data_IF_449721686996
#
_entry.id   IF_449721686996
#
_cell.length_a   1.000
_cell.length_b   1.000
_cell.length_c   1.000
_cell.angle_alpha   90.00
_cell.angle_beta   90.00
_cell.angle_gamma   90.00
#
_symmetry.space_group_name_H-M   'P 1'
#
loop_
_entity.id
_entity.type
_entity.pdbx_description
1 polymer ?
#
# COMPACT_ATOMS: atom_id res chain seq x y z
N UNK A 1 -7.02 23.25 -16.54
CA UNK A 1 -6.54 23.49 -15.16
C UNK A 1 -7.03 24.70 -14.73
N UNK A 2 -7.12 24.73 -13.18
CA UNK A 2 -7.41 25.78 -12.38
C UNK A 2 -6.54 26.00 -11.45
N UNK A 3 -6.32 27.39 -10.84
CA UNK A 3 -5.47 27.45 -9.86
C UNK A 3 -5.98 28.04 -8.86
N UNK A 4 -5.93 27.55 -7.46
CA UNK A 4 -6.49 28.18 -6.43
C UNK A 4 -5.65 28.39 -5.68
N UNK A 5 -5.76 29.42 -4.56
CA UNK A 5 -5.38 30.00 -3.34
C UNK A 5 -6.03 29.64 -1.70
N UNK A 6 -5.28 28.88 -0.89
CA UNK A 6 -6.09 29.21 0.35
C UNK A 6 -5.78 30.20 1.22
N UNK A 7 -5.81 30.18 2.41
CA UNK A 7 -5.51 30.96 3.26
C UNK A 7 -5.96 32.33 2.65
N UNK A 8 -7.27 32.53 1.95
CA UNK A 8 -7.96 33.99 1.82
C UNK A 8 -8.31 34.77 3.12
N UNK A 9 -8.45 34.04 4.22
CA UNK A 9 -9.38 34.32 5.52
C UNK A 9 -8.46 34.21 6.37
N UNK A 10 -8.20 34.58 7.42
CA UNK A 10 -7.39 34.08 8.62
C UNK A 10 -7.54 32.84 8.96
N UNK A 11 -6.73 32.11 9.67
CA UNK A 11 -6.67 31.14 10.33
C UNK A 11 -7.67 30.82 10.79
N UNK A 12 -8.30 29.59 10.80
CA UNK A 12 -9.70 28.92 11.43
C UNK A 12 -10.91 30.06 11.47
N UNK A 13 -10.93 30.98 10.06
CA UNK A 13 -12.17 31.91 10.44
C UNK A 13 -13.38 30.72 9.85
N UNK A 14 -14.72 31.19 10.62
CA UNK A 14 -16.09 30.55 10.31
C UNK A 14 -16.26 30.99 8.86
N UNK A 15 -16.08 32.50 9.02
CA UNK A 15 -16.73 33.05 7.73
C UNK A 15 -15.68 34.01 7.51
N UNK A 16 -16.00 34.31 6.06
CA UNK A 16 -15.06 34.86 4.84
C UNK A 16 -15.82 36.21 3.65
N UNK A 17 -15.41 37.45 4.02
CA UNK A 17 -16.07 38.44 2.88
C UNK A 17 -16.71 37.19 1.43
N UNK A 18 -17.21 37.51 0.72
CA UNK A 18 -17.68 36.93 -0.53
C UNK A 18 -16.66 37.27 -1.48
N UNK A 19 -16.18 38.74 -1.58
CA UNK A 19 -15.14 39.01 -2.37
C UNK A 19 -14.10 38.18 -2.25
N UNK A 20 -13.58 37.64 -1.39
CA UNK A 20 -12.27 36.93 -0.72
C UNK A 20 -12.28 35.61 -1.55
N UNK A 21 -13.43 34.82 -1.33
CA UNK A 21 -13.18 33.28 -2.26
C UNK A 21 -14.25 33.53 -3.41
N UNK A 22 -14.00 32.34 -3.90
CA UNK A 22 -14.95 31.73 -4.93
C UNK A 22 -15.07 30.24 -4.80
N UNK A 23 -14.26 29.30 -3.86
CA UNK A 23 -14.99 27.78 -3.60
C UNK A 23 -15.13 28.05 -2.22
N UNK A 24 -16.31 27.77 -1.12
CA UNK A 24 -16.62 27.61 0.06
C UNK A 24 -16.91 26.36 0.35
N UNK A 25 -16.08 25.15 0.96
CA UNK A 25 -15.79 23.56 1.59
C UNK A 25 -16.23 23.59 2.85
N UNK A 26 -17.53 23.14 3.31
CA UNK A 26 -17.78 22.54 4.48
C UNK A 26 -16.64 21.19 5.08
N UNK A 27 -15.72 21.50 5.56
CA UNK A 27 -14.67 20.76 6.10
C UNK A 27 -14.91 19.68 7.56
N UNK A 28 -16.21 20.34 8.09
CA UNK A 28 -17.04 20.13 9.22
C UNK A 28 -18.18 19.06 9.06
N UNK A 29 -18.75 19.15 7.65
CA UNK A 29 -20.01 18.23 7.87
C UNK A 29 -19.28 16.39 7.94
N UNK A 30 -19.71 16.07 8.25
CA UNK A 30 -20.17 14.95 8.71
C UNK A 30 -20.03 13.17 7.60
N UNK A 31 -19.13 12.80 7.23
CA UNK A 31 -19.31 12.15 5.93
C UNK A 31 -19.60 10.99 6.60
N UNK A 32 -20.23 9.90 5.92
CA UNK A 32 -21.40 8.74 6.36
C UNK A 32 -20.19 7.88 6.31
N UNK A 33 -19.00 7.45 5.34
CA UNK A 33 -18.21 6.50 5.44
C UNK A 33 -17.51 6.85 6.44
N UNK A 34 -16.98 7.75 6.55
CA UNK A 34 -15.73 7.86 7.87
C UNK A 34 -16.45 7.81 8.76
N UNK A 35 -17.77 8.15 9.08
CA UNK A 35 -18.54 8.10 10.03
C UNK A 35 -17.74 9.58 11.23
N UNK A 36 -17.46 10.76 10.43
CA UNK A 36 -16.68 11.98 11.44
C UNK A 36 -16.91 13.08 9.59
N UNK A 37 -16.70 14.08 10.13
CA UNK A 37 -16.00 15.39 9.17
C UNK A 37 -14.57 15.16 8.61
N UNK A 38 -14.27 15.09 7.70
CA UNK A 38 -12.83 16.22 6.98
C UNK A 38 -11.42 16.23 8.32
N UNK A 39 -12.09 17.35 8.65
CA UNK A 39 -11.36 18.62 9.23
C UNK A 39 -10.90 17.25 10.76
N UNK A 40 -12.03 16.67 11.54
CA UNK A 40 -11.69 15.70 12.29
C UNK A 40 -10.66 14.80 12.29
N UNK A 41 -11.05 13.66 10.63
CA UNK A 41 -9.82 13.04 9.98
C UNK A 41 -8.58 13.91 10.13
N UNK A 42 -8.24 14.97 9.22
CA UNK A 42 -7.14 16.15 9.31
C UNK A 42 -6.17 15.87 10.60
N UNK A 43 -7.56 16.12 11.65
CA UNK A 43 -6.46 16.20 12.89
C UNK A 43 -6.20 15.54 13.42
N UNK A 44 -6.55 13.40 13.14
CA UNK A 44 -5.68 12.69 13.32
C UNK A 44 -4.81 12.25 13.36
N UNK A 45 -4.59 12.61 11.51
CA UNK A 45 -3.42 12.96 11.35
C UNK A 45 -2.28 13.58 12.08
N UNK A 46 -2.86 14.48 12.27
CA UNK A 46 -1.60 15.96 12.88
C UNK A 46 -1.24 15.67 14.09
N UNK A 47 -2.16 14.97 14.97
CA UNK A 47 -2.18 14.49 16.39
C UNK A 47 -0.54 13.13 16.26
N UNK A 48 -0.47 12.89 15.13
CA UNK A 48 1.27 12.23 15.37
C UNK A 48 2.19 12.70 15.12
N UNK A 49 2.33 13.90 15.35
CA UNK A 49 3.56 15.43 15.37
C UNK A 49 3.20 15.67 16.79
N UNK A 50 3.72 14.28 17.39
CA UNK A 50 4.13 14.78 19.07
C UNK A 50 5.02 15.16 19.17
N UNK A 51 5.91 15.67 18.42
CA UNK A 51 6.90 16.53 18.88
C UNK A 51 6.40 18.10 18.82
N UNK A 52 5.96 18.30 18.51
CA UNK A 52 5.14 19.60 18.16
C UNK A 52 3.99 20.01 18.82
N UNK A 53 3.53 18.96 19.96
CA UNK A 53 3.15 18.87 21.40
C UNK A 53 1.14 18.42 20.70
N UNK A 54 1.16 18.28 18.67
CA UNK A 54 -0.32 18.22 18.48
C UNK A 54 -0.89 17.07 19.07
N UNK A 55 -0.05 16.45 19.88
CA UNK A 55 -1.48 15.40 20.57
C UNK A 55 -2.19 15.09 21.16
N UNK A 56 -2.95 16.42 21.70
CA UNK A 56 -3.67 16.59 22.45
C UNK A 56 -4.77 17.26 21.78
N UNK A 57 -4.89 18.28 20.51
CA UNK A 57 -5.62 18.61 19.63
C UNK A 57 -7.11 18.15 19.41
N UNK A 58 -7.55 18.77 19.67
CA UNK A 58 -9.10 18.09 19.04
C UNK A 58 -10.03 19.29 17.98
N UNK A 59 -10.91 18.76 17.46
CA UNK A 59 -11.93 19.69 17.07
C UNK A 59 -13.17 18.98 16.89
N UNK A 60 -13.87 20.01 17.81
CA UNK A 60 -15.73 19.58 18.50
C UNK A 60 -16.34 19.33 16.82
N UNK A 61 -17.91 18.24 16.51
CA UNK A 61 -18.28 18.11 15.68
C UNK A 61 -19.26 19.80 15.72
N UNK A 62 -19.58 19.84 14.20
CA UNK A 62 -20.27 21.15 13.42
C UNK A 62 -19.46 21.81 12.21
N UNK A 63 -20.49 22.16 11.19
CA UNK A 63 -19.73 23.32 10.44
C UNK A 63 -18.46 24.12 10.63
N UNK A 64 -17.57 23.90 9.54
CA UNK A 64 -16.49 23.93 9.63
C UNK A 64 -15.92 24.51 8.33
N UNK A 65 -15.40 25.97 7.84
CA UNK A 65 -15.55 26.37 6.24
C UNK A 65 -14.45 26.66 6.12
N UNK A 66 -13.22 26.09 5.33
CA UNK A 66 -12.51 26.23 4.46
C UNK A 66 -12.36 27.10 2.45
N UNK A 67 -11.87 28.19 2.61
CA UNK A 67 -12.10 29.11 1.62
C UNK A 67 -11.40 29.42 0.45
N UNK A 68 -11.38 29.42 -0.31
CA UNK A 68 -10.37 29.12 -1.42
C UNK A 68 -10.87 29.93 -2.92
N UNK A 69 -9.57 31.13 -2.95
CA UNK A 69 -10.00 31.69 -4.67
C UNK A 69 -9.22 31.03 -5.58
N UNK A 70 -10.79 31.06 -6.41
CA UNK A 70 -9.71 30.94 -7.89
C UNK A 70 -9.08 32.15 -8.93
N UNK A 71 -7.55 32.47 -9.17
CA UNK A 71 -6.50 33.31 -9.42
C UNK A 71 -6.45 32.68 -10.64
N UNK A 72 -6.55 31.63 -10.99
CA UNK A 72 -6.18 31.22 -12.99
C UNK A 72 -7.32 30.15 -13.41
N UNK A 73 -7.60 30.16 -14.43
CA UNK A 73 -8.14 29.07 -15.66
C UNK A 73 -8.04 29.61 -16.63
N UNK A 74 -7.60 27.98 -17.24
CA UNK A 74 -7.99 27.85 -19.07
C UNK A 74 -9.25 27.62 -19.43
N UNK A 75 -10.28 27.68 -18.32
CA UNK A 75 -11.21 27.08 -18.71
C UNK A 75 -11.91 28.29 -18.47
N UNK A 76 -13.28 28.38 -19.37
CA UNK A 76 -14.47 29.08 -18.95
C UNK A 76 -14.91 29.75 -17.87
N UNK A 77 -14.92 31.07 -17.20
CA UNK A 77 -15.57 31.16 -16.22
C UNK A 77 -17.03 30.27 -15.77
N UNK A 78 -16.69 29.53 -14.79
CA UNK A 78 -17.95 28.18 -14.15
C UNK A 78 -18.33 29.59 -12.77
N UNK A 79 -18.08 30.55 -12.54
CA UNK A 79 -18.85 30.95 -11.37
C UNK A 79 -20.14 31.41 -12.07
N UNK A 80 -21.01 31.51 -10.55
CA UNK A 80 -22.42 32.02 -11.00
C UNK A 80 -22.37 33.36 -10.45
N UNK A 81 -23.89 34.02 -10.47
CA UNK A 81 -24.04 35.46 -10.40
C UNK A 81 -22.87 36.55 -8.84
N UNK A 82 -23.04 35.10 -8.46
CA UNK A 82 -22.58 35.78 -6.75
C UNK A 82 -20.32 35.57 -6.63
N UNK A 83 -20.18 35.26 -7.90
CA UNK A 83 -19.00 35.16 -8.43
C UNK A 83 -18.20 33.80 -7.62
N UNK A 84 -19.11 32.42 -7.21
CA UNK A 84 -18.72 31.49 -6.52
C UNK A 84 -19.21 30.26 -7.32
N UNK A 85 -18.22 29.10 -7.07
CA UNK A 85 -18.08 27.67 -7.44
C UNK A 85 -18.61 26.82 -6.56
N UNK A 86 -19.27 25.79 -7.13
CA UNK A 86 -19.47 24.57 -6.29
C UNK A 86 -18.76 23.80 -5.27
N UNK A 87 -17.18 23.32 -6.41
CA UNK A 87 -16.18 22.79 -5.73
C UNK A 87 -15.17 23.07 -7.34
N UNK A 88 -14.21 22.41 -6.44
CA UNK A 88 -12.84 22.69 -7.50
C UNK A 88 -13.27 21.83 -8.66
N UNK A 89 -14.06 21.15 -9.25
CA UNK A 89 -13.99 20.44 -10.15
C UNK A 89 -15.86 21.40 -11.20
N UNK A 90 -15.95 22.29 -10.91
CA UNK A 90 -17.30 22.94 -11.67
C UNK A 90 -16.41 23.54 -13.10
N UNK A 91 -17.11 23.40 -14.07
CA UNK A 91 -16.96 23.17 -15.47
C UNK A 91 -15.34 22.32 -15.98
N UNK A 92 -15.01 21.17 -15.19
CA UNK A 92 -14.35 20.06 -15.31
C UNK A 92 -14.54 18.83 -15.51
N UNK A 93 -14.75 18.28 -16.78
CA UNK A 93 -15.38 17.12 -17.14
C UNK A 93 -14.19 16.02 -16.31
N UNK A 94 -14.68 15.54 -14.90
CA UNK A 94 -15.09 14.31 -14.25
C UNK A 94 -15.23 12.95 -14.99
N UNK A 95 -15.87 13.07 -15.77
CA UNK A 95 -16.66 11.72 -16.31
C UNK A 95 -15.44 10.74 -17.02
N UNK A 96 -15.83 9.09 -16.94
CA UNK A 96 -15.26 8.10 -17.29
C UNK A 96 -14.85 8.29 -18.93
N UNK A 97 -16.29 8.67 -19.53
CA UNK A 97 -15.84 8.97 -21.30
C UNK A 97 -15.08 10.49 -21.57
N UNK A 98 -15.24 11.01 -20.47
CA UNK A 98 -14.43 11.96 -20.73
C UNK A 98 -12.73 11.91 -20.74
N UNK A 99 -12.35 10.98 -20.76
CA UNK A 99 -11.06 10.82 -20.43
C UNK A 99 -10.92 10.46 -22.19
N UNK A 100 -11.27 10.05 -23.01
CA UNK A 100 -11.43 9.95 -24.91
C UNK A 100 -10.85 11.03 -25.04
N UNK A 101 -11.42 12.79 -24.66
CA UNK A 101 -11.04 13.81 -25.49
C UNK A 101 -10.06 14.32 -24.70
N UNK A 102 -9.22 13.49 -23.70
CA UNK A 102 -7.91 14.19 -23.41
C UNK A 102 -6.95 13.58 -24.31
N UNK A 103 -7.36 12.82 -25.28
CA UNK A 103 -5.97 12.33 -26.32
C UNK A 103 -6.40 13.10 -27.71
N UNK A 104 -6.94 14.58 -27.55
CA UNK A 104 -7.28 15.44 -28.54
C UNK A 104 -6.93 14.96 -29.72
N UNK A 105 -6.20 15.20 -30.70
CA UNK A 105 -5.97 14.46 -32.51
C UNK A 105 -6.26 12.96 -32.24
N UNK A 106 -5.30 12.29 -31.38
CA UNK A 106 -5.46 11.25 -31.27
C UNK A 106 -6.78 9.97 -31.15
N UNK A 107 -7.76 10.48 -30.45
CA UNK A 107 -9.05 10.07 -30.26
C UNK A 107 -9.54 9.51 -31.45
N UNK A 108 -9.16 9.85 -32.73
CA UNK A 108 -9.47 9.01 -33.90
C UNK A 108 -8.79 7.94 -34.49
N UNK A 109 -7.91 7.46 -33.46
CA UNK A 109 -7.31 6.33 -34.24
C UNK A 109 -8.18 5.37 -33.05
N UNK A 110 -8.30 5.40 -32.18
CA UNK A 110 -9.31 5.08 -31.21
C UNK A 110 -10.84 5.08 -31.31
N UNK A 111 -11.35 5.06 -32.27
CA UNK A 111 -12.86 5.47 -32.01
C UNK A 111 -13.38 4.61 -31.05
N UNK A 112 -13.35 3.32 -31.25
CA UNK A 112 -13.74 2.66 -29.68
C UNK A 112 -13.75 2.84 -28.63
N UNK A 113 -12.89 3.97 -28.41
CA UNK A 113 -12.55 4.40 -26.67
C UNK A 113 -13.88 4.86 -25.64
N UNK A 114 -14.40 6.05 -26.57
CA UNK A 114 -15.51 6.48 -25.85
C UNK A 114 -16.64 6.05 -25.78
N UNK A 115 -17.42 5.27 -26.31
CA UNK A 115 -18.48 4.18 -26.69
C UNK A 115 -18.13 3.02 -25.51
N UNK A 116 -16.71 2.42 -25.28
CA UNK A 116 -16.49 1.99 -24.46
C UNK A 116 -16.78 2.08 -22.83
N UNK A 117 -15.83 3.22 -22.74
CA UNK A 117 -15.73 4.35 -21.62
C UNK A 117 -16.80 4.59 -20.68
N UNK A 118 -18.12 4.69 -22.05
CA UNK A 118 -19.55 5.21 -21.52
C UNK A 118 -20.19 3.78 -21.08
N UNK A 119 -20.00 2.76 -21.31
CA UNK A 119 -20.73 1.77 -21.01
C UNK A 119 -20.11 0.95 -20.03
N UNK A 120 -18.42 1.17 -19.76
CA UNK A 120 -18.04 1.05 -18.02
C UNK A 120 -18.59 1.69 -17.39
N UNK A 121 -19.02 3.26 -17.22
CA UNK A 121 -19.50 4.15 -16.56
C UNK A 121 -20.92 3.71 -16.21
N UNK A 122 -21.90 3.30 -17.41
CA UNK A 122 -23.02 2.57 -17.09
C UNK A 122 -23.25 1.63 -16.13
N UNK A 123 -22.26 0.75 -16.33
CA UNK A 123 -22.13 -0.33 -15.28
C UNK A 123 -21.71 0.03 -13.72
N UNK A 124 -21.08 0.92 -13.51
CA UNK A 124 -20.50 1.25 -12.46
C UNK A 124 -21.63 2.27 -11.54
N UNK A 125 -22.41 2.89 -12.92
CA UNK A 125 -23.86 3.85 -12.09
C UNK A 125 -24.81 2.74 -11.65
N UNK A 126 -24.83 1.77 -12.77
CA UNK A 126 -25.90 0.50 -11.92
C UNK A 126 -25.73 -0.28 -10.60
N UNK A 127 -24.22 -0.20 -10.31
CA UNK A 127 -23.31 -0.22 -9.28
C UNK A 127 -24.38 0.25 -7.96
N UNK A 128 -23.75 1.16 -8.41
CA UNK A 128 -23.77 2.81 -7.17
C UNK A 128 -25.40 2.42 -6.76
N UNK A 129 -26.46 2.43 -7.86
CA UNK A 129 -27.77 2.50 -7.64
C UNK A 129 -28.50 1.45 -6.77
N UNK A 130 -27.60 0.37 -6.70
CA UNK A 130 -28.02 -0.80 -6.10
C UNK A 130 -27.36 -0.83 -4.43
N UNK A 131 -26.38 -0.13 -4.46
CA UNK A 131 -25.81 0.04 -3.00
C UNK A 131 -26.64 0.14 -1.34
N UNK A 132 -27.57 0.96 -1.79
CA UNK A 132 -28.02 1.40 -0.89
C UNK A 132 -29.51 -0.02 -0.64
N UNK A 133 -29.86 -0.44 -1.62
CA UNK A 133 -30.61 -1.86 -1.21
C UNK A 133 -30.66 -3.23 -0.70
N UNK A 134 -28.80 -3.61 -1.67
CA UNK A 134 -28.56 -4.72 -1.02
C UNK A 134 -26.92 -4.78 -1.69
N UNK A 135 -25.88 -4.34 -1.07
CA UNK A 135 -24.69 -4.04 -1.38
C UNK A 135 -24.56 -5.36 -2.36
N UNK A 136 -24.62 -6.69 -2.14
CA UNK A 136 -23.84 -7.66 -2.99
C UNK A 136 -24.67 -7.65 -4.90
N UNK A 137 -25.58 -6.59 -4.78
CA UNK A 137 -26.38 -6.50 -5.92
C UNK A 137 -25.49 -5.59 -6.99
N UNK A 138 -24.41 -5.28 -6.24
CA UNK A 138 -23.18 -3.77 -7.04
C UNK A 138 -21.91 -4.90 -7.57
N UNK A 139 -22.19 -6.01 -7.34
CA UNK A 139 -21.23 -7.26 -7.42
C UNK A 139 -21.10 -7.71 -8.92
N UNK A 140 -22.59 -7.77 -9.71
CA UNK A 140 -22.67 -8.13 -10.45
C UNK A 140 -22.48 -7.26 -11.95
N UNK A 141 -22.54 -6.03 -11.53
CA UNK A 141 -22.79 -4.65 -12.43
C UNK A 141 -20.85 -3.77 -12.44
N UNK A 142 -20.35 -4.52 -11.36
CA UNK A 142 -19.19 -4.00 -11.28
C UNK A 142 -17.95 -5.28 -11.75
N UNK A 143 -18.70 -6.59 -11.63
CA UNK A 143 -17.47 -7.67 -12.48
C UNK A 143 -17.88 -7.38 -14.15
N UNK A 144 -19.08 -6.65 -14.88
CA UNK A 144 -18.78 -6.40 -16.02
C UNK A 144 -18.39 -5.48 -16.39
N UNK A 145 -17.85 -4.21 -15.70
CA UNK A 145 -16.88 -3.23 -16.18
C UNK A 145 -15.58 -3.76 -15.33
N UNK A 146 -15.56 -4.20 -14.77
CA UNK A 146 -13.48 -5.10 -14.63
C UNK A 146 -13.84 -5.44 -15.69
N UNK A 147 -14.59 -6.38 -16.36
CA UNK A 147 -13.87 -6.90 -17.66
C UNK A 147 -13.95 -6.34 -18.88
N UNK A 148 -14.94 -5.11 -19.12
CA UNK A 148 -14.48 -4.14 -20.22
C UNK A 148 -13.71 -3.49 -19.80
N UNK A 149 -13.34 -2.99 -18.62
CA UNK A 149 -12.04 -2.16 -18.38
C UNK A 149 -10.98 -3.15 -18.75
N UNK A 150 -10.75 -4.49 -18.64
CA UNK A 150 -9.49 -5.77 -19.17
C UNK A 150 -9.35 -5.31 -20.29
N UNK A 151 -10.62 -5.50 -21.02
CA UNK A 151 -10.50 -5.47 -23.30
C UNK A 151 -10.44 -3.72 -23.48
N UNK A 152 -10.69 -2.90 -22.73
CA UNK A 152 -10.14 -1.70 -23.52
C UNK A 152 -8.65 -1.16 -22.82
N UNK A 153 -8.26 -2.08 -21.94
CA UNK A 153 -6.74 -1.70 -21.81
C UNK A 153 -5.68 -2.39 -22.62
N UNK A 154 -6.15 -3.71 -22.97
CA UNK A 154 -5.68 -4.50 -23.40
C UNK A 154 -5.81 -4.02 -24.89
N UNK A 155 -6.74 -3.83 -25.34
CA UNK A 155 -6.75 -2.61 -26.84
C UNK A 155 -5.73 -1.56 -26.99
N UNK A 156 -5.85 -0.66 -25.96
CA UNK A 156 -4.99 0.41 -25.90
C UNK A 156 -3.41 0.00 -26.10
N UNK A 157 -2.91 -1.29 -25.06
CA UNK A 157 -1.65 -1.65 -25.29
C UNK A 157 -1.14 -1.97 -26.67
N UNK A 158 -2.41 -2.26 -27.13
CA UNK A 158 -1.69 -2.76 -28.82
C UNK A 158 -2.24 -1.98 -29.71
N UNK A 159 -3.02 -0.31 -29.28
CA UNK A 159 -3.06 0.22 -30.56
C UNK A 159 -2.04 1.07 -30.70
N UNK A 160 -2.20 2.60 -31.88
CA UNK A 160 -1.41 2.83 -32.59
C UNK A 160 -1.10 4.12 -32.02
N UNK A 161 -1.58 4.60 -30.49
CA UNK A 161 -1.66 5.64 -29.95
C UNK A 161 0.37 6.23 -29.73
N UNK A 162 0.55 7.47 -29.44
CA UNK A 162 1.89 8.06 -29.39
C UNK A 162 1.89 8.21 -27.85
N UNK A 163 3.17 7.86 -27.53
CA UNK A 163 3.46 8.53 -26.31
C UNK A 163 3.66 9.68 -26.25
N UNK A 164 3.57 10.81 -24.75
CA UNK A 164 3.20 10.02 -23.69
C UNK A 164 1.85 9.64 -23.26
N UNK A 165 0.66 10.05 -24.33
CA UNK A 165 -0.77 9.84 -24.03
C UNK A 165 -1.36 8.59 -23.67
N UNK A 166 -0.83 7.16 -24.38
CA UNK A 166 -1.05 6.10 -24.07
C UNK A 166 -0.53 5.96 -22.71
N UNK A 167 0.85 6.03 -22.27
CA UNK A 167 1.01 5.58 -20.92
C UNK A 167 -0.08 6.46 -19.64
N UNK A 168 -0.14 7.69 -20.41
CA UNK A 168 -1.17 8.56 -19.29
C UNK A 168 -2.52 7.88 -19.53
N UNK A 169 -2.82 7.89 -20.20
CA UNK A 169 -4.61 6.87 -20.49
C UNK A 169 -4.17 5.72 -19.78
N UNK A 170 -3.37 4.89 -19.65
CA UNK A 170 -3.19 3.46 -19.39
C UNK A 170 -3.14 3.61 -18.25
N UNK A 171 -2.53 4.40 -17.67
CA UNK A 171 -1.97 4.67 -16.26
C UNK A 171 -3.50 4.86 -14.95
N UNK A 172 -4.09 5.98 -15.73
CA UNK A 172 -5.39 6.16 -15.29
C UNK A 172 -6.51 4.74 -15.82
N UNK A 173 -6.37 3.73 -16.24
CA UNK A 173 -7.45 2.97 -16.58
C UNK A 173 -7.03 2.19 -15.69
N UNK A 174 -5.68 1.56 -15.13
CA UNK A 174 -5.43 0.53 -14.32
C UNK A 174 -5.64 0.87 -12.86
N UNK A 175 -5.62 2.28 -12.40
CA UNK A 175 -5.92 2.39 -11.15
C UNK A 175 -7.60 2.47 -10.86
N UNK A 176 -8.47 2.95 -12.75
CA UNK A 176 -9.98 2.27 -12.39
C UNK A 176 -10.26 0.80 -12.35
N UNK A 177 -9.30 -0.25 -12.89
CA UNK A 177 -9.18 -1.24 -12.66
C UNK A 177 -9.28 -1.61 -11.52
N UNK A 178 -7.84 -1.34 -10.32
CA UNK A 178 -7.39 -1.74 -9.30
C UNK A 178 -9.05 -1.43 -8.48
N UNK A 179 -9.25 0.18 -8.10
CA UNK A 179 -10.50 0.91 -8.03
C UNK A 179 -11.67 -0.19 -8.04
N UNK A 180 -12.27 -0.70 -9.45
CA UNK A 180 -13.44 -1.76 -9.18
C UNK A 180 -12.92 -3.10 -8.95
N UNK A 181 -11.89 -3.59 -8.99
CA UNK A 181 -11.23 -4.78 -8.33
C UNK A 181 -12.04 -4.76 -6.70
N UNK A 182 -11.54 -3.80 -6.25
CA UNK A 182 -11.61 -3.12 -4.46
C UNK A 182 -13.27 -3.06 -4.27
N UNK A 183 -13.84 -2.41 -5.05
CA UNK A 183 -15.29 -2.44 -4.97
C UNK A 183 -16.01 -3.57 -5.24
N UNK A 184 -15.54 -4.65 -6.29
CA UNK A 184 -16.23 -6.20 -6.76
C UNK A 184 -15.97 -6.46 -5.21
N UNK A 185 -14.93 -6.69 -4.77
CA UNK A 185 -14.55 -7.25 -3.47
C UNK A 185 -15.09 -7.23 -2.29
N UNK A 186 -15.63 -5.31 -2.08
CA UNK A 186 -16.11 -4.73 -0.45
C UNK A 186 -17.86 -5.51 -1.17
N UNK A 187 -18.35 -5.26 -2.44
CA UNK A 187 -19.49 -5.46 -2.67
C UNK A 187 -20.27 -7.37 -2.52
N UNK A 188 -18.94 -7.92 -2.42
CA UNK A 188 -19.00 -9.55 -1.97
C UNK A 188 -18.76 -9.66 -0.87
N UNK A 189 -18.18 -8.98 -0.10
CA UNK A 189 -17.81 -9.26 0.96
C UNK A 189 -16.29 -9.98 1.15
N UNK A 190 -15.64 -10.00 0.12
CA UNK A 190 -14.39 -11.40 -0.18
C UNK A 190 -12.96 -10.42 0.21
N UNK A 191 -12.23 -11.49 1.40
CA UNK A 191 -11.47 -11.01 2.02
C UNK A 191 -10.24 -11.70 1.50
N UNK A 192 -9.03 -11.42 1.11
CA UNK A 192 -7.88 -12.13 1.92
C UNK A 192 -6.56 -11.46 2.63
N UNK A 193 -6.35 -12.60 3.31
CA UNK A 193 -5.16 -12.38 4.21
C UNK A 193 -3.81 -13.47 3.67
N UNK A 194 -2.85 -12.46 4.44
CA UNK A 194 -1.61 -13.45 3.86
C UNK A 194 -0.56 -13.44 4.78
N UNK A 195 -0.53 -14.28 5.37
CA UNK A 195 0.08 -13.62 7.06
C UNK A 195 1.63 -14.86 7.14
N UNK A 196 2.61 -14.28 7.55
CA UNK A 196 3.23 -15.17 7.84
C UNK A 196 3.39 -15.46 9.09
N UNK A 197 3.51 -17.30 9.12
CA UNK A 197 2.88 -18.01 10.30
C UNK A 197 4.47 -18.34 11.01
N UNK A 198 3.87 -18.71 12.36
CA UNK A 198 5.36 -19.63 12.94
C UNK A 198 6.02 -21.09 12.70
N UNK A 199 7.28 -21.26 12.46
CA UNK A 199 7.50 -22.82 12.96
C UNK A 199 6.99 -23.97 13.20
N UNK A 200 6.26 -23.62 14.46
CA UNK A 200 5.21 -24.14 15.51
C UNK A 200 4.21 -24.72 14.77
N UNK A 201 3.62 -24.36 13.40
CA UNK A 201 2.80 -25.20 12.88
C UNK A 201 1.36 -24.11 12.87
N UNK A 202 0.29 -24.83 11.99
CA UNK A 202 -0.92 -24.45 12.65
C UNK A 202 -1.40 -24.47 14.00
N UNK A 203 -2.37 -23.45 14.48
CA UNK A 203 -2.63 -22.98 16.00
C UNK A 203 -1.61 -22.67 16.61
N UNK A 204 -0.76 -21.91 16.39
CA UNK A 204 0.04 -21.39 17.33
C UNK A 204 -0.36 -19.59 17.33
N UNK A 205 -0.89 -19.46 18.68
CA UNK A 205 -1.05 -17.72 18.95
C UNK A 205 -0.14 -17.26 18.42
N UNK A 206 -0.98 -15.72 18.06
CA UNK A 206 -0.21 -14.92 17.65
C UNK A 206 1.37 -14.04 18.93
N UNK A 207 2.46 -14.13 18.37
CA UNK A 207 3.23 -13.98 19.14
C UNK A 207 3.70 -12.79 19.57
N UNK A 208 4.27 -12.32 20.92
CA UNK A 208 4.51 -10.94 21.22
C UNK A 208 5.90 -10.32 19.94
N UNK A 209 5.76 -9.31 20.01
CA UNK A 209 6.60 -8.74 18.32
C UNK A 209 8.08 -9.32 18.72
N UNK A 210 8.73 -9.70 19.68
CA UNK A 210 9.74 -10.27 19.71
C UNK A 210 10.26 -11.32 18.84
N UNK A 211 9.35 -12.36 19.53
CA UNK A 211 8.66 -13.57 18.79
C UNK A 211 9.04 -13.70 17.39
N UNK A 212 7.85 -12.61 16.94
CA UNK A 212 7.58 -12.34 15.63
C UNK A 212 8.38 -12.80 14.68
N UNK A 213 8.15 -13.35 13.10
CA UNK A 213 8.78 -13.16 12.06
C UNK A 213 8.83 -12.13 11.26
N UNK A 214 9.02 -10.89 12.07
CA UNK A 214 9.06 -9.56 11.38
C UNK A 214 10.50 -9.19 10.38
N UNK A 215 11.11 -9.96 11.05
CA UNK A 215 12.75 -9.65 10.14
C UNK A 215 13.16 -11.29 9.48
N UNK A 216 13.63 -11.21 8.56
CA UNK A 216 13.92 -12.68 7.76
C UNK A 216 15.71 -12.32 7.34
N UNK A 217 16.53 -13.58 7.51
CA UNK A 217 18.04 -13.19 7.26
C UNK A 217 18.29 -14.46 6.49
N UNK A 218 19.63 -14.18 5.07
CA UNK A 218 19.52 -15.18 4.42
C UNK A 218 19.22 -16.67 5.04
N UNK A 219 19.04 -17.33 3.69
CA UNK A 219 18.77 -19.20 4.27
C UNK A 219 17.86 -19.19 5.21
N UNK A 220 16.73 -18.37 5.79
CA UNK A 220 15.89 -18.69 6.75
C UNK A 220 14.79 -19.09 6.07
N UNK A 221 14.21 -19.93 6.45
CA UNK A 221 12.52 -20.23 5.66
C UNK A 221 11.93 -20.25 6.56
N UNK A 222 10.56 -20.01 6.09
CA UNK A 222 9.18 -19.62 6.41
C UNK A 222 8.32 -19.59 5.52
N UNK A 223 6.84 -19.64 6.31
CA UNK A 223 5.79 -20.41 5.75
C UNK A 223 4.72 -18.95 5.32
N UNK A 224 4.20 -18.82 4.59
CA UNK A 224 3.16 -17.95 4.15
C UNK A 224 1.66 -18.48 4.06
N UNK A 225 1.05 -18.01 4.73
CA UNK A 225 -0.64 -18.84 4.50
C UNK A 225 -1.32 -17.91 4.68
N UNK A 226 -2.25 -18.14 3.05
CA UNK A 226 -3.46 -17.38 2.55
C UNK A 226 -4.48 -17.53 2.68
N UNK A 227 -5.33 -17.32 3.62
CA UNK A 227 -6.55 -17.38 3.67
C UNK A 227 -7.67 -16.27 3.07
N UNK A 228 -8.60 -17.02 2.19
CA UNK A 228 -9.59 -16.32 1.39
C UNK A 228 -10.90 -16.22 1.97
N UNK A 229 -11.67 -15.42 2.34
CA UNK A 229 -13.29 -15.79 2.66
C UNK A 229 -13.81 -15.62 1.99
N UNK A 230 -14.92 -16.14 1.56
CA UNK A 230 -16.41 -15.65 0.54
C UNK A 230 -17.21 -15.73 1.48
N UNK A 231 -17.33 -14.14 1.87
CA UNK A 231 -18.11 -13.46 3.00
C UNK A 231 -19.71 -13.43 1.88
N UNK A 232 -19.85 -13.60 0.62
CA UNK A 232 -20.63 -13.14 -0.40
C UNK A 232 -21.89 -14.30 0.19
N UNK A 233 -23.23 -14.31 -0.57
CA UNK A 233 -24.70 -14.83 -0.78
C UNK A 233 -24.25 -15.74 -2.30
N UNK A 234 -23.18 -16.10 -2.85
CA UNK A 234 -22.51 -16.70 -3.48
C UNK A 234 -21.42 -17.89 -3.69
N UNK A 235 -22.05 -18.99 -4.24
CA UNK A 235 -20.55 -19.89 -4.35
C UNK A 235 -19.75 -19.46 -5.47
N UNK A 236 -18.44 -19.42 -5.16
CA UNK A 236 -17.23 -18.97 -6.00
C UNK A 236 -15.95 -20.17 -6.14
N UNK A 237 -15.25 -19.80 -6.72
CA UNK A 237 -14.31 -20.81 -7.91
C UNK A 237 -13.31 -19.76 -7.61
N UNK A 238 -11.84 -20.35 -7.05
CA UNK A 238 -10.57 -19.94 -7.01
C UNK A 238 -10.28 -20.65 -8.40
N UNK A 239 -10.08 -19.83 -9.34
CA UNK A 239 -8.99 -19.47 -10.75
C UNK A 239 -7.52 -20.42 -10.31
N UNK A 240 -6.84 -18.95 -9.47
CA UNK A 240 -5.81 -19.12 -9.40
C UNK A 240 -5.41 -18.75 -8.16
N UNK A 241 -4.25 -19.04 -7.40
CA UNK A 241 -3.42 -18.30 -6.09
C UNK A 241 -2.34 -18.59 -6.31
N UNK A 242 -1.72 -17.52 -6.55
CA UNK A 242 0.43 -16.91 -6.61
C UNK A 242 0.83 -15.86 -5.73
N UNK A 243 1.75 -16.00 -5.77
CA UNK A 243 2.53 -14.99 -4.79
C UNK A 243 3.42 -14.22 -5.31
N UNK A 244 3.63 -13.15 -5.41
CA UNK A 244 4.55 -12.48 -5.87
C UNK A 244 5.92 -12.55 -4.64
N UNK A 245 6.94 -12.40 -5.41
CA UNK A 245 8.25 -12.68 -4.63
C UNK A 245 9.47 -12.58 -5.08
N UNK A 246 10.65 -12.31 -4.78
CA UNK A 246 11.72 -12.19 -5.94
C UNK A 246 12.00 -13.52 -6.20
N UNK A 247 12.96 -13.22 -7.40
CA UNK A 247 13.66 -14.89 -7.62
C UNK A 247 14.43 -15.66 -6.98
N UNK A 248 13.77 -17.28 -6.95
CA UNK A 248 14.31 -18.20 -6.23
C UNK A 248 13.71 -18.12 -4.36
N UNK A 249 12.90 -17.31 -3.98
CA UNK A 249 12.16 -17.70 -2.65
C UNK A 249 11.28 -18.27 -2.48
N UNK A 250 10.50 -18.90 -3.19
CA UNK A 250 9.09 -19.74 -3.42
C UNK A 250 10.06 -20.91 -3.81
N UNK A 251 9.86 -22.18 -2.35
CA UNK A 251 10.33 -23.15 -2.81
C UNK A 251 9.16 -24.46 -2.60
N UNK A 252 8.03 -24.26 -2.13
CA UNK A 252 6.66 -24.93 -2.50
C UNK A 252 5.27 -24.00 -2.64
N UNK A 253 4.31 -24.83 -3.29
CA UNK A 253 3.26 -24.37 -2.99
C UNK A 253 2.67 -25.21 -2.72
N UNK A 254 1.29 -25.27 -1.39
CA UNK A 254 0.45 -25.72 -1.12
C UNK A 254 -0.91 -25.36 -1.46
N UNK A 255 -1.57 -25.84 -2.57
CA UNK A 255 -2.94 -25.06 -2.98
C UNK A 255 -4.02 -25.83 -1.95
N UNK A 256 -4.98 -25.48 -1.37
CA UNK A 256 -6.36 -25.71 -1.30
C UNK A 256 -7.23 -26.81 -2.26
N UNK A 257 -7.59 -27.84 -1.22
CA UNK A 257 -8.86 -28.36 -2.71
C UNK A 257 -9.56 -26.90 -3.99
N UNK A 258 -9.41 -28.05 -5.25
CA UNK A 258 -9.93 -26.93 -5.70
C UNK A 258 -11.67 -27.61 -5.91
N UNK A 259 -12.88 -26.41 -6.02
CA UNK A 259 -13.79 -25.99 -5.80
C UNK A 259 -14.88 -25.28 -5.72
N UNK A 260 -15.69 -25.31 -5.33
CA UNK A 260 -16.64 -24.25 -5.36
C UNK A 260 -16.67 -24.00 -3.58
N UNK A 261 -16.02 -22.85 -3.43
CA UNK A 261 -16.47 -22.05 -2.00
C UNK A 261 -17.69 -21.82 -1.95
N UNK A 262 -18.50 -22.46 -0.21
CA UNK A 262 -19.48 -22.19 -0.26
C UNK A 262 -19.40 -20.61 0.07
N UNK A 263 -21.11 -20.58 0.73
CA UNK A 263 -21.01 -18.43 0.96
C UNK A 263 -20.83 -19.15 2.89
N UNK A 264 -19.45 -17.91 3.55
CA UNK A 264 -18.97 -17.89 4.63
C UNK A 264 -17.95 -19.15 4.95
N UNK A 265 -17.30 -19.77 3.60
CA UNK A 265 -16.53 -20.48 4.04
C UNK A 265 -14.81 -20.03 3.24
N UNK A 266 -13.91 -20.94 4.03
CA UNK A 266 -12.39 -19.99 3.50
C UNK A 266 -12.01 -21.07 2.44
N UNK A 267 -10.92 -20.36 1.89
CA UNK A 267 -10.09 -21.34 0.68
C UNK A 267 -8.57 -20.93 1.46
N UNK A 268 -7.87 -21.96 1.88
CA UNK A 268 -6.28 -21.92 1.80
C UNK A 268 -5.29 -22.33 0.63
N UNK A 269 -4.36 -21.52 1.13
CA UNK A 269 -2.67 -21.62 0.16
C UNK A 269 -1.61 -21.50 1.23
N UNK A 270 -0.80 -22.88 1.25
CA UNK A 270 0.12 -22.15 1.67
C UNK A 270 1.38 -21.75 0.53
N UNK A 271 2.54 -21.26 1.05
CA UNK A 271 3.91 -20.82 0.15
C UNK A 271 4.87 -20.93 1.25
N UNK A 272 5.62 -22.18 0.90
CA UNK A 272 7.08 -22.29 2.04
C UNK A 272 7.86 -21.48 1.29
N UNK A 273 8.70 -20.45 1.68
CA UNK A 273 9.71 -20.08 1.41
C UNK A 273 11.01 -19.92 2.26
N UNK A 274 12.30 -19.67 1.17
CA UNK A 274 13.77 -19.52 1.60
C UNK A 274 14.69 -18.27 1.01
N UNK A 275 14.69 -17.17 2.30
CA UNK A 275 15.37 -16.18 1.59
C UNK A 275 16.62 -16.86 0.80
N UNK A 276 17.21 -16.54 0.06
CA UNK A 276 18.22 -16.77 -0.70
C UNK A 276 19.62 -16.61 0.05
N UNK A 277 20.46 -17.08 -0.14
CA UNK A 277 22.13 -16.65 0.85
C UNK A 277 22.36 -15.39 0.12
N UNK A 278 22.26 -15.12 -1.18
CA UNK A 278 22.46 -13.46 -1.39
C UNK A 278 21.56 -12.50 -1.63
N UNK A 279 20.82 -11.79 -1.03
CA UNK A 279 19.72 -11.31 -0.86
C UNK A 279 20.00 -9.46 -0.71
N UNK A 280 19.52 -8.60 -1.05
CA UNK A 280 19.03 -7.52 -0.93
C UNK A 280 18.44 -7.36 0.91
N UNK A 281 19.04 -6.53 1.55
CA UNK A 281 18.59 -6.28 2.68
C UNK A 281 17.50 -4.89 2.38
N UNK A 282 16.23 -5.25 3.03
CA UNK A 282 15.13 -4.16 3.29
C UNK A 282 15.88 -2.65 3.71
N UNK A 283 15.70 -1.50 2.86
CA UNK A 283 16.71 -0.45 3.63
C UNK A 283 15.61 0.70 3.22
N UNK A 284 15.25 1.97 3.23
CA UNK A 284 15.33 3.30 2.52
C UNK A 284 15.75 3.00 1.62
N UNK A 285 14.75 3.76 0.35
CA UNK A 285 15.30 3.55 -0.91
C UNK A 285 16.05 5.26 -1.23
N UNK A 286 15.99 5.86 -0.08
CA UNK A 286 17.29 6.99 -0.12
C UNK A 286 17.90 6.76 0.91
N UNK A 287 19.18 7.61 0.87
CA UNK A 287 20.16 7.91 1.67
C UNK A 287 21.12 8.80 1.74
N UNK A 288 21.93 9.30 3.04
CA UNK A 288 22.75 10.61 3.04
C UNK A 288 24.16 9.38 3.07
N UNK A 289 25.05 9.75 2.37
CA UNK A 289 26.70 9.28 2.12
C UNK A 289 27.30 9.58 3.65
N UNK A 290 27.17 10.95 3.94
CA UNK A 290 27.41 11.69 5.46
C UNK A 290 26.54 12.52 6.10
N UNK A 291 25.55 11.76 6.54
CA UNK A 291 24.28 12.34 7.22
C UNK A 291 24.97 13.46 8.22
N UNK A 292 26.07 13.83 8.86
CA UNK A 292 26.23 14.36 9.69
C UNK A 292 26.82 15.86 8.79
N UNK A 293 27.00 15.97 7.25
CA UNK A 293 27.46 17.17 6.24
C UNK A 293 26.76 17.50 5.43
N UNK A 294 25.73 16.34 4.90
CA UNK A 294 24.72 16.42 3.68
C UNK A 294 23.57 17.19 4.28
N UNK A 295 22.36 17.53 3.72
CA UNK A 295 21.09 18.22 3.75
C UNK A 295 20.25 17.66 3.16
N UNK A 296 20.14 17.14 2.01
CA UNK A 296 19.60 16.56 1.12
C UNK A 296 20.06 15.04 0.72
N UNK A 297 18.90 14.06 0.44
CA UNK A 297 18.74 12.97 0.48
C UNK A 297 19.01 12.58 -1.04
N UNK A 298 19.67 11.38 -1.36
CA UNK A 298 20.00 10.83 -2.47
C UNK A 298 18.94 9.67 -2.59
N UNK A 299 17.74 10.04 -3.84
CA UNK A 299 17.49 8.54 -4.11
C UNK A 299 18.00 7.22 -5.08
N UNK A 300 17.62 6.01 -4.16
CA UNK A 300 18.72 5.41 -4.82
C UNK A 300 17.61 4.60 -5.65
N UNK A 301 16.58 4.00 -5.88
CA UNK A 301 15.63 3.91 -6.95
C UNK A 301 14.63 5.04 -7.55
N UNK A 302 15.17 5.54 -8.59
CA UNK A 302 14.10 6.35 -9.46
C UNK A 302 12.45 6.35 -9.33
N UNK A 303 12.38 4.74 -9.41
CA UNK A 303 11.06 4.17 -9.25
C UNK A 303 10.14 4.45 -8.21
N UNK A 304 10.78 4.06 -7.14
CA UNK A 304 9.96 4.50 -5.84
C UNK A 304 10.46 6.40 -5.24
N UNK A 305 10.57 7.15 -6.21
CA UNK A 305 10.72 8.63 -5.95
C UNK A 305 9.95 9.36 -5.18
N UNK A 306 8.31 8.70 -6.13
CA UNK A 306 7.15 9.80 -5.46
C UNK A 306 6.31 8.37 -4.25
N UNK A 307 6.74 7.41 -4.47
CA UNK A 307 6.29 6.50 -3.09
C UNK A 307 6.19 6.80 -1.47
N UNK A 308 5.82 6.85 -0.43
CA UNK A 308 6.31 6.80 1.08
C UNK A 308 7.04 6.34 1.20
N UNK A 309 6.55 5.04 0.74
CA UNK A 309 7.98 3.29 1.11
C UNK A 309 7.99 2.63 -0.25
N UNK A 310 8.90 1.87 0.02
CA UNK A 310 9.08 0.69 -1.01
C UNK A 310 7.93 -0.18 -1.06
N UNK A 311 7.35 -0.49 -2.63
CA UNK A 311 6.22 -1.47 -2.07
C UNK A 311 6.27 -2.86 -1.30
N UNK A 312 5.79 -3.21 -0.77
CA UNK A 312 6.15 -4.81 0.12
C UNK A 312 6.90 -5.85 -0.76
N UNK A 313 7.62 -6.53 0.00
CA UNK A 313 8.50 -7.51 -0.78
C UNK A 313 7.60 -8.94 -1.67
N UNK A 314 6.76 -8.95 -0.89
CA UNK A 314 5.80 -10.35 -1.82
C UNK A 314 4.33 -9.93 -0.87
N UNK A 315 3.82 -10.29 -2.06
CA UNK A 315 2.05 -9.79 -2.30
C UNK A 315 1.71 -11.92 -2.83
N UNK A 316 0.35 -12.30 -2.29
CA UNK A 316 -0.34 -13.22 -2.73
C UNK A 316 -1.45 -12.26 -3.32
N UNK A 317 -1.86 -13.17 -4.96
CA UNK A 317 -2.94 -12.43 -5.59
C UNK A 317 -3.32 -13.83 -5.70
N UNK A 318 -5.05 -13.76 -5.78
CA UNK A 318 -6.04 -14.67 -5.96
C UNK A 318 -7.24 -13.87 -6.85
N UNK A 319 -7.18 -14.69 -8.09
CA UNK A 319 -8.32 -14.80 -8.98
C UNK A 319 -9.69 -16.01 -8.54
N UNK A 320 -11.38 -15.60 -8.62
CA UNK A 320 -11.78 -16.19 -8.37
C UNK A 320 -13.11 -15.85 -9.64
N UNK A 321 -13.99 -16.98 -9.58
CA UNK A 321 -15.33 -16.43 -10.29
C UNK A 321 -16.17 -16.94 -9.57
N UNK A 322 -17.54 -15.95 -9.55
CA UNK A 322 -19.04 -16.49 -9.23
C UNK A 322 -19.72 -17.68 -10.21
N UNK A 323 -19.98 -18.06 -8.84
CA UNK A 323 -20.96 -19.56 -9.94
C UNK A 323 -22.22 -18.86 -10.69
N UNK A 324 -22.08 -18.69 -12.02
CA UNK A 324 -23.41 -18.29 -12.61
C UNK A 324 -24.77 -18.29 -12.54
N UNK A 325 -25.13 -19.78 -12.28
CA UNK A 325 -26.01 -20.38 -11.85
C UNK A 325 -27.00 -20.19 -10.57
N UNK A 326 -26.22 -19.61 -10.31
CA UNK A 326 -26.66 -19.10 -8.26
C UNK A 326 -27.20 -17.99 -8.23
N UNK A 327 -26.34 -16.79 -9.24
CA UNK A 327 -26.69 -15.48 -9.35
C UNK A 327 -27.58 -15.05 -10.21
N UNK A 328 -28.32 -15.62 -10.72
CA UNK A 328 -29.38 -15.32 -11.79
C UNK A 328 -29.27 -14.25 -12.80
N UNK A 329 -27.60 -14.84 -13.42
CA UNK A 329 -27.40 -14.27 -14.25
C UNK A 329 -27.88 -15.11 -15.51
N UNK A 330 -28.77 -14.35 -16.29
CA UNK A 330 -29.07 -14.16 -17.43
C UNK A 330 -28.29 -12.99 -18.53
N UNK A 331 -26.98 -13.77 -18.53
CA UNK A 331 -26.09 -13.09 -19.64
C UNK A 331 -26.51 -12.94 -21.26
N UNK A 332 -27.26 -11.87 -21.63
CA UNK A 332 -28.09 -11.96 -22.67
C UNK A 332 -26.72 -11.79 -23.73
N UNK A 333 -26.97 -12.77 -24.58
CA UNK A 333 -26.79 -12.30 -26.19
C UNK A 333 -25.34 -12.20 -26.59
N UNK A 334 -24.09 -11.95 -26.08
CA UNK A 334 -22.69 -12.46 -26.10
C UNK A 334 -22.17 -14.00 -26.41
N UNK A 335 -21.58 -14.60 -26.79
CA UNK A 335 -21.16 -15.64 -26.97
C UNK A 335 -19.81 -15.32 -26.03
N UNK A 336 -19.77 -16.33 -24.79
CA UNK A 336 -19.02 -16.04 -24.06
C UNK A 336 -17.74 -17.42 -24.68
N UNK A 337 -16.88 -16.61 -24.82
CA UNK A 337 -16.09 -17.46 -25.83
C UNK A 337 -14.94 -18.15 -24.46
N UNK A 338 -14.77 -19.28 -24.60
CA UNK A 338 -14.60 -20.26 -23.42
C UNK A 338 -12.81 -19.58 -23.30
N UNK A 339 -12.92 -18.83 -21.89
CA UNK A 339 -11.81 -17.97 -21.70
C UNK A 339 -11.71 -16.63 -20.98
N UNK A 340 -12.95 -15.77 -21.45
CA UNK A 340 -13.57 -14.80 -20.92
C UNK A 340 -14.40 -14.82 -19.48
N UNK A 341 -14.30 -15.28 -18.40
CA UNK A 341 -14.93 -15.40 -17.41
C UNK A 341 -15.00 -14.33 -16.22
N UNK A 342 -16.48 -13.71 -15.76
CA UNK A 342 -16.57 -12.94 -15.16
C UNK A 342 -16.05 -13.34 -13.91
N UNK A 343 -15.10 -12.53 -13.19
CA UNK A 343 -14.28 -12.74 -12.26
C UNK A 343 -13.98 -11.87 -11.52
N UNK A 344 -13.29 -12.11 -10.02
CA UNK A 344 -12.92 -10.68 -9.56
C UNK A 344 -11.05 -11.77 -9.16
N UNK A 345 -10.23 -10.75 -8.81
CA UNK A 345 -9.22 -10.33 -8.62
C UNK A 345 -8.85 -10.02 -7.07
N UNK A 346 -8.11 -10.29 -6.47
CA UNK A 346 -7.55 -9.33 -4.94
C UNK A 346 -5.98 -10.17 -4.70
N UNK A 347 -5.56 -8.65 -4.47
CA UNK A 347 -4.01 -8.59 -4.15
C UNK A 347 -4.06 -8.00 -2.79
N UNK A 348 -2.79 -8.63 -1.48
CA UNK A 348 -2.48 -8.21 -0.84
C UNK A 348 -1.13 -8.07 -0.20
N UNK A 349 -1.01 -7.63 -0.07
CA UNK A 349 0.71 -7.93 0.67
C UNK A 349 0.69 -8.96 2.02
N UNK A 350 1.60 -9.27 2.06
CA UNK A 350 2.01 -10.22 3.16
C UNK A 350 2.64 -9.75 4.77
N UNK A 351 1.68 -9.83 5.75
CA UNK A 351 2.13 -9.27 6.96
C UNK A 351 2.34 -10.42 7.89
N UNK A 352 3.20 -9.93 8.77
CA UNK A 352 3.61 -10.65 10.21
C UNK A 352 2.54 -9.90 11.20
N UNK A 353 1.99 -11.00 11.51
CA UNK A 353 1.27 -10.55 12.99
C UNK A 353 1.43 -10.46 14.06
N UNK A 354 1.90 -9.73 15.14
CA UNK A 354 2.07 -9.96 16.36
C UNK A 354 1.01 -9.16 17.74
N UNK A 355 1.63 -9.49 18.73
CA UNK A 355 1.15 -8.25 19.98
C UNK A 355 2.06 -7.18 20.11
N UNK A 356 1.66 -5.89 20.52
CA UNK A 356 2.37 -5.31 21.12
C UNK A 356 2.35 -5.45 22.33
N UNK A 357 3.50 -4.42 23.01
CA UNK A 357 3.18 -4.29 24.43
C UNK A 357 1.79 -4.49 25.30
N UNK A 358 1.09 -3.72 25.40
CA UNK A 358 -0.28 -3.76 25.89
C UNK A 358 -1.33 -5.07 25.24
N UNK A 359 -0.79 -5.69 24.56
CA UNK A 359 -1.55 -7.09 23.97
C UNK A 359 -2.49 -7.28 22.88
N UNK A 360 -2.29 -5.80 22.25
CA UNK A 360 -3.36 -6.08 20.79
C UNK A 360 -2.83 -6.26 19.56
N UNK A 361 -3.31 -6.85 18.88
CA UNK A 361 -2.76 -7.36 17.81
C UNK A 361 -2.29 -6.23 16.85
N UNK A 362 -0.74 -6.64 15.88
CA UNK A 362 -0.68 -5.28 14.96
C UNK A 362 -0.07 -6.12 13.65
N UNK A 363 0.13 -5.45 12.85
CA UNK A 363 1.04 -6.46 12.05
C UNK A 363 1.78 -5.32 10.66
N UNK A 364 2.84 -5.94 10.51
CA UNK A 364 3.45 -5.24 9.22
C UNK A 364 4.11 -6.28 8.53
N UNK A 365 4.35 -5.60 7.18
CA UNK A 365 5.22 -6.54 6.25
C UNK A 365 6.45 -6.64 6.80
N UNK A 366 6.91 -8.06 5.96
CA UNK A 366 8.41 -8.63 6.44
C UNK A 366 9.32 -8.03 5.84
N UNK A 367 10.54 -7.56 7.12
CA UNK A 367 11.58 -6.80 6.51
C UNK A 367 12.60 -8.13 5.83
N UNK A 368 13.75 -7.39 5.43
CA UNK A 368 14.90 -8.57 4.95
C UNK A 368 16.41 -7.97 6.10
N UNK A 369 17.06 -8.33 7.00
CA UNK A 369 18.32 -8.10 7.40
C UNK A 369 19.41 -8.98 7.61
N UNK A 370 20.68 -8.76 7.91
CA UNK A 370 21.51 -9.65 8.29
C UNK A 370 21.25 -10.32 9.45
N UNK A 371 21.85 -11.64 9.52
CA UNK A 371 21.55 -13.09 10.43
C UNK A 371 22.53 -12.02 12.05
N UNK A 372 23.25 -10.99 12.07
CA UNK A 372 24.05 -10.15 12.63
C UNK A 372 24.20 -9.03 12.03
N UNK A 373 23.82 -8.08 13.14
CA UNK A 373 24.09 -6.62 12.51
C UNK A 373 25.13 -6.08 14.18
N UNK A 374 25.79 -4.98 13.59
CA UNK A 374 26.70 -4.19 14.40
C UNK A 374 26.37 -3.13 14.60
N UNK A 375 27.04 -2.14 15.34
CA UNK A 375 26.64 -1.24 15.77
C UNK A 375 27.78 -0.36 16.49
N UNK A 376 29.06 0.48 16.25
CA UNK A 376 29.50 0.83 16.80
C UNK A 376 29.12 2.43 17.72
N UNK A 377 29.07 2.63 19.28
CA UNK A 377 28.77 4.33 19.77
C UNK A 377 30.28 4.40 20.30
N UNK A 378 30.56 5.26 20.67
CA UNK A 378 29.62 6.49 18.79
C UNK A 378 29.95 6.50 17.60
N UNK A 379 29.25 6.30 16.55
CA UNK A 379 29.43 5.88 15.58
C UNK A 379 30.56 6.92 14.77
N UNK A 380 30.62 7.83 15.28
CA UNK A 380 32.15 8.82 14.99
C UNK A 380 32.83 9.12 16.16
N UNK A 381 33.85 9.40 16.01
CA UNK A 381 35.19 9.87 17.03
C UNK A 381 36.02 10.28 16.54
N UNK A 382 36.71 11.83 16.82
CA UNK A 382 37.72 12.53 16.70
C UNK A 382 38.95 11.85 17.61
N UNK A 383 39.93 11.09 17.34
CA UNK A 383 40.80 10.60 17.88
C UNK A 383 42.56 11.35 17.85
N UNK A 384 42.91 11.50 18.76
CA UNK A 384 44.75 12.94 18.31
C UNK A 384 45.40 11.55 18.05
N UNK A 385 46.35 11.74 16.92
CA UNK A 385 47.38 10.24 16.70
C UNK A 385 48.49 10.62 17.48
N UNK A 386 48.87 11.75 18.52
CA UNK A 386 49.58 11.98 19.19
C UNK A 386 49.12 12.07 20.99
N UNK A 387 49.86 11.19 21.87
CA UNK A 387 49.87 11.70 23.34
C UNK A 387 48.27 10.91 23.63
N UNK A 388 47.75 9.96 23.05
CA UNK A 388 46.25 9.42 23.57
C UNK A 388 46.30 8.17 24.44
N UNK A 389 45.07 8.25 25.36
CA UNK A 389 45.65 7.43 26.47
C UNK A 389 44.58 6.07 26.05
N UNK A 390 43.52 5.94 25.01
CA UNK A 390 43.01 4.74 24.51
C UNK A 390 41.58 5.47 24.37
N UNK A 391 40.44 4.92 23.69
CA UNK A 391 39.47 5.08 23.84
C UNK A 391 38.45 4.38 23.83
N UNK A 392 37.18 4.05 25.04
CA UNK A 392 36.34 3.12 24.94
C UNK A 392 35.67 3.44 23.92
N UNK A 393 35.24 2.21 22.75
CA UNK A 393 34.09 2.25 22.26
C UNK A 393 33.15 0.94 22.71
N UNK A 394 31.77 1.35 22.39
CA UNK A 394 30.68 0.20 22.87
C UNK A 394 30.03 -0.06 21.99
N UNK A 395 30.08 -1.52 21.54
CA UNK A 395 30.22 -2.54 20.12
C UNK A 395 28.76 -3.00 20.55
N UNK A 396 27.33 -2.64 20.22
CA UNK A 396 26.22 -3.35 20.10
C UNK A 396 25.95 -4.76 18.98
N UNK A 397 25.84 -5.62 18.99
CA UNK A 397 25.42 -6.83 18.41
C UNK A 397 24.14 -6.99 18.39
N UNK A 398 23.32 -7.07 17.30
CA UNK A 398 21.67 -7.22 17.10
C UNK A 398 21.65 -9.20 16.53
N UNK A 399 21.41 -9.94 16.78
CA UNK A 399 21.04 -11.28 16.04
C UNK A 399 19.47 -11.76 15.52
N UNK A 400 19.15 -12.15 14.27
CA UNK A 400 18.27 -11.85 13.82
C UNK A 400 17.58 -13.24 13.55
N UNK A 401 18.23 -14.30 13.80
CA UNK A 401 17.46 -16.24 13.53
C UNK A 401 16.77 -16.61 14.68
N UNK A 402 16.60 -17.84 14.44
CA UNK A 402 16.17 -18.35 15.69
C UNK A 402 16.79 -19.21 16.65
N UNK A 403 17.67 -19.67 15.29
CA UNK A 403 18.55 -21.06 16.10
C UNK A 403 19.83 -20.01 17.04
N UNK A 404 20.15 -21.07 18.19
CA UNK A 404 21.24 -20.41 19.03
C UNK A 404 22.65 -20.37 17.58
N UNK A 405 23.24 -19.41 18.51
CA UNK A 405 24.65 -18.97 17.76
C UNK A 405 25.68 -18.62 18.20
N UNK A 406 26.80 -18.59 17.92
CA UNK A 406 28.19 -18.54 19.11
C UNK A 406 29.46 -18.09 17.80
N UNK A 407 30.12 -17.05 18.00
CA UNK A 407 30.48 -16.23 17.49
C UNK A 407 31.61 -15.46 17.74
N UNK A 408 32.67 -14.94 17.06
CA UNK A 408 34.00 -14.15 18.17
C UNK A 408 33.67 -12.88 17.25
N UNK A 409 33.89 -11.62 17.65
CA UNK A 409 33.14 -10.19 17.89
C UNK A 409 34.97 -9.71 17.95
N UNK A 410 35.31 -8.85 16.73
CA UNK A 410 36.57 -8.12 16.75
C UNK A 410 36.65 -6.92 15.94
N UNK A 411 37.48 -5.63 16.62
CA UNK A 411 37.36 -4.71 15.71
C UNK A 411 38.57 -4.60 14.86
N UNK A 412 38.18 -4.60 13.67
CA UNK A 412 39.24 -3.84 11.85
C UNK A 412 39.60 -1.90 12.57
N UNK A 413 40.87 -2.02 12.98
CA UNK A 413 41.24 -1.07 13.37
C UNK A 413 42.33 -0.85 11.59
N UNK A 414 42.70 0.44 11.95
CA UNK A 414 44.06 1.12 10.91
C UNK A 414 44.68 0.16 11.39
N UNK A 415 46.33 0.66 10.24
CA UNK A 415 47.24 0.03 10.41
C UNK A 415 48.20 1.15 11.68
N UNK A 416 48.80 0.06 12.25
CA UNK A 416 49.22 0.75 14.11
C UNK A 416 48.44 1.41 14.93
N UNK A 417 47.06 0.68 14.87
CA UNK A 417 46.12 0.91 15.81
C UNK A 417 46.27 -0.44 16.44
N UNK A 418 46.26 -0.80 18.28
CA UNK A 418 45.64 -1.77 19.01
C UNK A 418 44.03 -1.65 19.24
N UNK A 419 43.65 -2.76 19.59
CA UNK A 419 42.29 -2.84 20.52
C UNK A 419 42.88 -4.14 21.35
N UNK A 420 42.44 -3.81 22.66
CA UNK A 420 42.12 -4.59 23.56
C UNK A 420 40.40 -4.53 24.12
N UNK A 421 39.83 -5.88 24.25
CA UNK A 421 40.54 -6.83 24.02
C UNK A 421 40.17 -7.41 22.21
N UNK A 422 41.32 -8.08 21.50
CA UNK A 422 41.16 -8.30 20.04
C UNK A 422 40.24 -9.36 19.74
N UNK A 423 39.59 -9.94 20.47
CA UNK A 423 38.50 -11.32 20.53
C UNK A 423 37.73 -11.25 21.34
N UNK A 424 36.33 -11.23 21.41
CA UNK A 424 34.71 -10.82 22.45
C UNK A 424 34.31 -12.27 21.79
N UNK A 425 34.07 -13.33 22.40
CA UNK A 425 33.06 -14.69 22.19
C UNK A 425 31.84 -13.67 22.53
N UNK A 426 31.01 -14.10 21.53
CA UNK A 426 29.07 -13.63 21.50
C UNK A 426 28.37 -14.86 21.45
N UNK A 427 27.30 -15.47 22.31
CA UNK A 427 26.50 -16.31 22.16
C UNK A 427 25.38 -15.21 22.16
N UNK A 428 24.32 -15.97 21.27
CA UNK A 428 22.72 -16.00 21.42
C UNK A 428 21.99 -16.97 21.07
N UNK A 429 21.12 -16.50 22.01
CA UNK A 429 20.18 -17.70 21.93
C UNK A 429 18.92 -18.30 21.59
N UNK A 430 18.41 -16.89 21.11
CA UNK A 430 17.20 -15.89 20.73
C UNK A 430 17.16 -14.92 19.51
N UNK A 431 16.09 -15.12 18.86
CA UNK A 431 15.92 -13.77 18.09
C UNK A 431 15.48 -12.47 18.81
N UNK A 432 16.13 -11.52 18.44
CA UNK A 432 16.30 -10.07 18.86
C UNK A 432 17.22 -9.35 20.21
N UNK A 433 17.98 -10.64 20.67
CA UNK A 433 18.80 -10.81 21.74
C UNK A 433 20.16 -9.48 20.98
N UNK A 434 20.20 -8.08 21.66
CA UNK A 434 20.99 -7.80 21.45
C UNK A 434 22.24 -7.88 22.69
N UNK A 435 23.53 -8.26 22.47
CA UNK A 435 24.81 -7.62 23.37
C UNK A 435 25.60 -6.38 23.23
N UNK A 436 26.04 -5.94 24.49
CA UNK A 436 26.54 -4.74 24.35
C UNK A 436 28.49 -5.17 24.51
N UNK A 437 29.21 -4.73 24.20
CA UNK A 437 30.64 -5.33 24.31
C UNK A 437 31.37 -3.96 24.43
N UNK A 438 32.37 -3.87 24.97
CA UNK A 438 33.42 -2.79 25.51
C UNK A 438 34.54 -2.99 24.91
N UNK A 439 35.14 -2.28 23.84
CA UNK A 439 36.73 -2.38 23.80
C UNK A 439 37.75 -0.89 23.61
N UNK A 440 38.74 -1.20 23.91
CA UNK A 440 39.48 -0.01 24.07
C UNK A 440 40.49 -0.03 23.25
#
# INVERSE_FOLDING_TARGET
KKLYVGNVCGFGASTCPAENYTVKMNTGQQDPQLGRSYVQFAMQGLKHQLSQGAGGWSVEPGDRFTYYKLVESVLPRTTDKDGDEKDFFDGIDTSLPGLASRLGAEEAKVPFLRPALAEIAKEVNQADASIDKDPSRAATPLLVALRLLDDVTDRLEHSQLIEPAKSDLLTILRDKQQQCEVAVNLALNASLRADVVATKGPGAGIPPEPGALTIVSPTQKFTVVAKFHNGSKFPMEVQNVSMEAPPGWIKNIYKGQTGAISPREDYYANFLLQVPSKVSYSRPYWHRREPETESVNTVDDPRYATFPFQPALLHVSLEYLMVAKAAGLNLLGHEIKRGSTEGGRISIPVTVPFLDETGHEQRRTLAVAPAFSVMLEPGTQTIRVEGDPGRNVKIGVSYNLSAPAKGNLHLEVPPNWRDEPAQLPVEFHQRGAGRDAGSS
#
